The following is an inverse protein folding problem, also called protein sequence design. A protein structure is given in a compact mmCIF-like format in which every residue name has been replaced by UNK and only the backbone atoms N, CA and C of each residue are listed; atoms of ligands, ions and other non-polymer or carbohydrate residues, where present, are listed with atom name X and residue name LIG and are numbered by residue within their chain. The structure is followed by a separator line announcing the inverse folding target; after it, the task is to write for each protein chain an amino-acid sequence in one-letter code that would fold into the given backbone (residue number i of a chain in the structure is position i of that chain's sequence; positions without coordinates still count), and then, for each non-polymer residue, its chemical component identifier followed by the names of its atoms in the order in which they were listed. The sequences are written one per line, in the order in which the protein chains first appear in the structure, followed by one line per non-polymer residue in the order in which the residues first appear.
data_IF_713463040701
#
_entry.id   IF_713463040701
#
_cell.length_a   1.000
_cell.length_b   1.000
_cell.length_c   1.000
_cell.angle_alpha   90.00
_cell.angle_beta   90.00
_cell.angle_gamma   90.00
#
_symmetry.space_group_name_H-M   'P 1'
#
loop_
_entity.id
_entity.type
_entity.pdbx_description
1 polymer ?
#
# COMPACT_ATOMS: atom_id res chain seq x y z
N UNK A 1 -9.58 13.05 50.30
CA UNK A 1 -8.43 12.82 49.45
C UNK A 1 -9.21 11.71 48.46
N UNK A 2 -9.58 11.83 47.43
CA UNK A 2 -10.78 10.18 46.83
C UNK A 2 -9.01 10.80 45.64
N UNK A 3 -8.84 9.32 45.05
CA UNK A 3 -8.73 9.46 43.62
C UNK A 3 -9.01 7.88 43.30
N UNK A 4 -10.12 8.20 42.54
CA UNK A 4 -10.57 7.01 41.52
C UNK A 4 -9.62 6.29 40.48
N UNK A 5 -9.22 4.91 40.85
CA UNK A 5 -8.61 4.73 39.72
C UNK A 5 -9.50 3.38 39.23
N UNK A 6 -9.63 4.22 37.51
CA UNK A 6 -11.22 2.94 37.12
C UNK A 6 -9.57 2.09 36.26
N UNK A 7 -10.27 0.45 36.74
CA UNK A 7 -9.85 -0.47 36.22
C UNK A 7 -10.34 -1.18 34.97
N UNK A 8 -9.81 -1.44 33.77
CA UNK A 8 -10.77 -1.66 32.47
C UNK A 8 -10.03 -2.74 32.55
N UNK A 9 -10.54 -4.19 31.85
CA UNK A 9 -10.54 -5.38 32.10
C UNK A 9 -9.74 -5.97 30.41
N UNK A 10 -9.28 -6.55 30.04
CA UNK A 10 -8.55 -7.52 29.11
C UNK A 10 -10.05 -8.46 29.01
N UNK A 11 -10.10 -7.96 27.03
CA UNK A 11 -11.41 -8.92 26.21
C UNK A 11 -10.42 -9.54 25.29
N UNK A 12 -10.13 -11.07 25.59
CA UNK A 12 -9.59 -12.04 24.88
C UNK A 12 -10.63 -13.00 24.44
N UNK A 13 -10.96 -13.42 23.07
CA UNK A 13 -12.79 -14.57 22.59
C UNK A 13 -11.47 -15.12 21.81
N UNK A 14 -10.92 -15.85 22.44
CA UNK A 14 -10.63 -17.89 21.44
C UNK A 14 -11.87 -18.26 21.98
N UNK A 15 -12.93 -17.99 20.66
CA UNK A 15 -13.85 -19.52 20.88
C UNK A 15 -13.94 -19.13 19.62
N UNK A 16 -13.78 -20.55 18.84
CA UNK A 16 -14.82 -21.29 18.00
C UNK A 16 -15.73 -21.35 17.03
N UNK A 17 -15.34 -21.37 15.49
CA UNK A 17 -15.80 -21.33 14.33
C UNK A 17 -15.56 -22.37 13.47
N UNK A 18 -16.64 -23.48 13.42
CA UNK A 18 -16.47 -24.71 12.63
C UNK A 18 -16.27 -24.37 10.82
N UNK A 19 -15.73 -24.65 10.49
CA UNK A 19 -15.33 -24.68 9.32
C UNK A 19 -16.80 -25.24 8.40
N UNK A 20 -17.68 -24.64 7.60
CA UNK A 20 -18.35 -25.65 6.78
C UNK A 20 -17.73 -25.89 5.38
N UNK A 21 -17.61 -26.94 4.70
CA UNK A 21 -17.30 -27.46 3.54
C UNK A 21 -17.73 -26.57 2.01
N UNK A 22 -17.06 -26.10 1.53
CA UNK A 22 -16.93 -25.67 0.31
C UNK A 22 -17.08 -26.64 -1.11
N UNK A 23 -18.28 -27.03 -1.46
CA UNK A 23 -18.47 -28.14 -2.81
C UNK A 23 -19.09 -26.31 -4.25
N UNK A 24 -18.03 -26.40 -5.01
CA UNK A 24 -18.75 -26.12 -6.52
C UNK A 24 -20.11 -25.97 -7.22
N UNK A 25 -20.68 -25.24 -6.89
CA UNK A 25 -21.66 -24.71 -8.32
C UNK A 25 -21.89 -23.69 -8.64
N UNK A 26 -21.98 -23.20 -9.64
CA UNK A 26 -22.45 -21.80 -10.07
C UNK A 26 -23.77 -21.82 -9.77
N UNK A 27 -24.37 -20.55 -9.69
CA UNK A 27 -25.19 -19.47 -10.37
C UNK A 27 -25.65 -17.62 -9.64
N UNK A 28 -25.80 -17.08 -10.30
CA UNK A 28 -26.32 -15.61 -10.17
C UNK A 28 -26.77 -15.44 -8.45
N UNK A 29 -26.69 -13.98 -8.34
CA UNK A 29 -26.91 -13.35 -6.78
C UNK A 29 -27.89 -11.97 -6.97
N UNK A 30 -28.55 -12.77 -6.76
CA UNK A 30 -30.36 -11.78 -6.96
C UNK A 30 -29.99 -10.44 -5.84
N UNK A 31 -29.89 -9.18 -5.97
CA UNK A 31 -30.22 -8.25 -4.54
C UNK A 31 -31.52 -8.60 -3.45
N UNK A 32 -31.29 -8.64 -2.57
CA UNK A 32 -32.56 -8.45 -1.54
C UNK A 32 -32.22 -6.97 -0.58
N UNK A 33 -32.59 -6.01 -0.78
CA UNK A 33 -33.48 -4.66 -0.10
C UNK A 33 -34.22 -5.65 0.69
N UNK A 34 -33.79 -4.58 2.22
CA UNK A 34 -35.14 -4.81 3.22
C UNK A 34 -34.53 -4.91 4.75
N UNK A 35 -34.30 -3.95 5.31
CA UNK A 35 -34.82 -3.46 6.41
C UNK A 35 -35.07 -1.58 6.77
N UNK A 36 -35.92 -1.26 7.00
CA UNK A 36 -36.28 0.16 6.73
C UNK A 36 -37.77 0.42 7.89
N UNK A 37 -37.54 0.80 9.87
CA UNK A 37 -38.41 1.69 10.02
C UNK A 37 -37.87 1.57 11.37
N UNK A 38 -37.50 3.10 11.66
CA UNK A 38 -38.86 3.84 12.31
C UNK A 38 -37.64 5.47 12.29
N UNK A 39 -38.47 6.59 12.29
CA UNK A 39 -39.65 7.34 12.34
C UNK A 39 -39.12 8.97 12.34
N UNK A 40 -40.43 9.89 11.78
CA UNK A 40 -40.67 10.75 11.57
C UNK A 40 -39.73 12.37 11.54
N UNK A 41 -39.88 13.38 10.89
CA UNK A 41 -41.23 14.16 10.12
C UNK A 41 -40.22 15.16 9.60
N UNK A 42 -40.64 16.08 8.55
CA UNK A 42 -42.12 17.00 8.35
C UNK A 42 -41.41 17.41 6.45
N UNK A 43 -42.36 17.50 5.87
CA UNK A 43 -42.26 18.43 4.49
C UNK A 43 -42.45 17.84 3.40
N UNK A 44 -43.72 17.27 3.29
CA UNK A 44 -43.54 17.11 1.71
C UNK A 44 -44.36 18.63 0.54
N UNK A 45 -44.00 18.09 -0.46
CA UNK A 45 -44.75 19.28 -1.08
C UNK A 45 -43.46 19.38 -2.69
N UNK A 46 -43.93 18.50 -3.77
CA UNK A 46 -44.84 18.28 -5.25
C UNK A 46 -44.67 18.50 -6.33
N UNK A 47 -44.37 17.57 -6.94
CA UNK A 47 -44.14 18.10 -8.64
C UNK A 47 -45.50 18.27 -9.15
N UNK A 48 -45.74 19.34 -10.17
CA UNK A 48 -46.51 19.13 -11.20
C UNK A 48 -46.16 20.15 -12.73
N UNK A 49 -45.82 19.69 -14.02
CA UNK A 49 -45.50 20.04 -14.75
C UNK A 49 -47.49 20.46 -15.63
N UNK A 50 -47.39 21.81 -16.11
CA UNK A 50 -47.70 21.89 -18.21
C UNK A 50 -48.40 23.48 -17.93
N UNK A 51 -47.77 23.18 -19.59
CA UNK A 51 -48.56 24.55 -20.45
C UNK A 51 -48.53 26.00 -20.35
N UNK A 52 -47.62 26.54 -21.04
CA UNK A 52 -48.15 27.11 -22.07
C UNK A 52 -48.52 28.90 -22.48
N UNK A 53 -47.67 30.10 -22.94
CA UNK A 53 -47.80 31.08 -23.46
C UNK A 53 -48.52 32.42 -22.98
N UNK A 54 -47.32 33.39 -23.73
CA UNK A 54 -47.68 34.71 -24.07
C UNK A 54 -47.46 35.91 -22.88
N UNK A 55 -46.26 36.53 -22.96
CA UNK A 55 -45.98 38.04 -22.60
C UNK A 55 -46.66 39.02 -21.79
N UNK A 56 -46.44 39.81 -21.15
CA UNK A 56 -46.30 40.91 -20.70
C UNK A 56 -44.53 41.53 -20.44
N UNK A 57 -44.66 42.62 -20.76
CA UNK A 57 -43.39 43.47 -20.87
C UNK A 57 -42.59 43.63 -19.50
N UNK A 58 -41.06 43.39 -19.50
CA UNK A 58 -40.26 45.15 -19.04
C UNK A 58 -39.99 44.31 -17.32
N UNK A 59 -39.18 43.24 -17.77
CA UNK A 59 -37.35 42.93 -16.39
C UNK A 59 -36.82 42.53 -16.62
N UNK A 60 -35.51 43.04 -16.13
CA UNK A 60 -34.29 42.61 -16.26
C UNK A 60 -34.32 41.04 -16.42
N UNK A 61 -33.74 40.03 -17.45
CA UNK A 61 -33.18 38.70 -17.41
C UNK A 61 -31.73 38.97 -16.89
N UNK A 62 -31.75 38.70 -15.41
CA UNK A 62 -30.27 38.73 -15.16
C UNK A 62 -30.05 37.10 -15.21
N UNK A 63 -29.56 37.12 -16.79
CA UNK A 63 -28.87 35.58 -16.85
C UNK A 63 -28.07 34.96 -15.60
N UNK A 64 -28.63 33.67 -14.83
CA UNK A 64 -28.44 33.02 -13.93
C UNK A 64 -26.82 32.20 -14.47
N UNK A 65 -26.27 32.78 -14.57
CA UNK A 65 -24.64 32.33 -15.08
C UNK A 65 -24.71 31.14 -13.79
N UNK A 66 -25.03 29.57 -14.39
CA UNK A 66 -24.61 29.18 -13.35
C UNK A 66 -22.70 29.15 -12.84
N UNK A 67 -22.73 29.63 -11.48
CA UNK A 67 -21.67 29.66 -10.94
C UNK A 67 -21.02 28.35 -10.92
N UNK A 68 -19.79 28.04 -11.49
CA UNK A 68 -19.11 26.68 -11.52
C UNK A 68 -19.02 26.73 -9.57
N UNK A 69 -19.10 25.63 -9.27
CA UNK A 69 -18.54 25.26 -7.42
C UNK A 69 -16.89 25.77 -8.13
N UNK A 70 -17.51 27.17 -7.51
CA UNK A 70 -15.95 27.85 -7.52
C UNK A 70 -15.05 26.77 -6.00
N UNK A 71 -14.17 26.59 -6.26
CA UNK A 71 -13.07 25.79 -5.89
C UNK A 71 -13.38 26.86 -4.27
N UNK A 72 -14.06 26.53 -3.20
CA UNK A 72 -13.98 27.24 -1.85
C UNK A 72 -12.26 28.01 -1.82
N UNK A 73 -12.19 29.36 -1.94
CA UNK A 73 -11.09 29.68 -1.53
C UNK A 73 -10.17 29.47 0.02
N UNK A 74 -9.67 28.02 0.37
CA UNK A 74 -9.30 27.74 0.53
C UNK A 74 -8.06 29.04 1.23
N UNK A 75 -8.10 29.76 3.14
CA UNK A 75 -7.83 30.52 3.27
C UNK A 75 -6.08 30.16 3.17
N UNK A 76 -5.42 31.35 2.37
CA UNK A 76 -4.02 31.16 1.99
C UNK A 76 -3.30 30.62 3.17
N UNK A 77 -2.68 29.30 3.17
CA UNK A 77 -2.11 28.22 4.34
C UNK A 77 -2.47 27.14 4.76
N UNK A 78 -3.68 26.89 4.35
CA UNK A 78 -4.75 25.54 4.79
C UNK A 78 -4.62 24.86 4.08
N UNK A 79 -4.35 24.62 2.56
CA UNK A 79 -4.28 23.79 1.44
C UNK A 79 -3.72 22.65 1.73
N UNK A 80 -2.52 22.74 2.85
CA UNK A 80 -1.63 21.63 3.05
C UNK A 80 -2.31 20.53 4.33
N UNK A 81 -2.99 21.01 4.63
CA UNK A 81 -3.91 20.27 6.12
C UNK A 81 -4.80 19.41 5.26
N UNK A 82 -5.23 19.17 4.34
CA UNK A 82 -6.09 18.85 3.85
C UNK A 82 -5.71 17.46 3.30
N UNK A 83 -6.31 15.96 3.54
CA UNK A 83 -5.34 14.88 2.95
C UNK A 83 -5.72 14.84 1.05
N UNK A 84 -6.87 15.63 0.44
CA UNK A 84 -6.84 15.57 -0.57
C UNK A 84 -5.66 16.28 -1.86
N UNK A 85 -5.08 17.57 -0.82
CA UNK A 85 -3.63 17.77 -1.59
C UNK A 85 -2.47 16.95 -1.94
N UNK A 86 -2.39 16.43 -0.66
CA UNK A 86 -1.19 15.28 -0.56
C UNK A 86 -1.40 14.08 -1.50
N UNK A 87 -2.71 13.57 -1.60
CA UNK A 87 -3.38 12.84 -2.62
C UNK A 87 -3.29 12.98 -3.90
N UNK A 88 -3.22 14.66 -4.26
CA UNK A 88 -3.54 14.61 -5.58
C UNK A 88 -2.20 15.08 -5.80
N UNK A 89 -1.24 15.27 -4.91
CA UNK A 89 -0.02 15.35 -5.21
C UNK A 89 0.85 14.12 -5.83
N UNK A 90 0.69 13.29 -4.81
CA UNK A 90 1.14 11.89 -5.56
C UNK A 90 0.71 11.30 -6.36
N UNK A 91 -0.41 11.41 -6.92
CA UNK A 91 -0.87 10.98 -8.01
C UNK A 91 -0.64 11.79 -9.43
N UNK A 92 -1.19 13.28 -9.43
CA UNK A 92 -0.85 13.60 -10.25
C UNK A 92 0.92 13.96 -10.95
N UNK A 93 1.39 14.39 -9.82
CA UNK A 93 2.67 15.18 -10.14
C UNK A 93 4.04 14.11 -10.00
N UNK A 94 3.83 12.84 -8.93
CA UNK A 94 4.78 12.15 -8.52
C UNK A 94 4.59 10.70 -9.40
N UNK A 95 3.50 9.73 -9.17
CA UNK A 95 3.36 8.67 -9.40
C UNK A 95 3.55 8.69 -11.20
N UNK A 96 2.95 9.60 -12.09
CA UNK A 96 2.95 9.33 -13.77
C UNK A 96 4.30 9.20 -13.76
N UNK A 97 5.24 9.97 -13.49
CA UNK A 97 6.86 10.00 -13.42
C UNK A 97 7.44 8.32 -13.80
N UNK A 98 7.21 8.34 -11.80
CA UNK A 98 7.43 6.74 -11.36
C UNK A 98 7.33 5.73 -12.50
N UNK A 99 5.93 6.01 -12.65
CA UNK A 99 5.46 4.54 -13.73
C UNK A 99 6.19 4.50 -15.10
N UNK A 100 6.42 5.83 -15.35
CA UNK A 100 6.87 5.98 -17.02
C UNK A 100 8.54 5.68 -16.90
N UNK A 101 9.65 5.96 -15.88
CA UNK A 101 10.52 5.56 -16.28
C UNK A 101 10.93 4.69 -14.68
N UNK A 102 10.74 3.98 -14.27
CA UNK A 102 11.37 3.40 -12.90
C UNK A 102 11.42 2.00 -13.40
N UNK A 103 10.71 1.45 -14.11
CA UNK A 103 10.43 0.20 -14.71
C UNK A 103 11.76 -0.36 -15.63
N UNK A 104 12.28 -1.57 -15.14
CA UNK A 104 13.58 -2.29 -15.95
C UNK A 104 13.17 -3.08 -17.14
N UNK A 105 12.71 -2.80 -18.23
CA UNK A 105 11.75 -3.64 -18.97
C UNK A 105 12.54 -4.72 -19.77
N UNK A 106 14.16 -4.74 -19.53
CA UNK A 106 15.02 -5.80 -20.05
C UNK A 106 15.13 -6.71 -19.16
N UNK A 107 15.23 -6.46 -17.93
CA UNK A 107 15.36 -6.81 -17.03
C UNK A 107 14.81 -7.77 -15.38
N UNK A 108 13.41 -6.85 -15.68
CA UNK A 108 12.45 -6.97 -14.70
C UNK A 108 12.92 -6.33 -13.49
N UNK A 109 11.83 -5.70 -12.39
CA UNK A 109 11.84 -4.62 -11.43
C UNK A 109 11.88 -3.54 -12.05
N UNK A 110 12.67 -2.87 -11.26
CA UNK A 110 13.11 -1.57 -11.02
C UNK A 110 14.42 -0.92 -11.29
N UNK A 111 15.51 0.23 -12.08
CA UNK A 111 16.18 0.83 -11.62
C UNK A 111 16.00 1.44 -10.31
N UNK A 112 17.24 1.86 -9.32
CA UNK A 112 17.47 1.87 -7.92
C UNK A 112 18.16 3.72 -8.12
N UNK A 113 18.40 3.74 -9.88
CA UNK A 113 19.26 5.18 -9.68
C UNK A 113 18.21 5.72 -10.82
N UNK A 114 18.25 7.15 -10.72
CA UNK A 114 17.45 8.12 -11.81
C UNK A 114 17.85 9.43 -11.48
N UNK A 115 18.67 9.78 -13.19
CA UNK A 115 18.92 11.08 -13.22
C UNK A 115 18.06 12.31 -13.26
N UNK A 116 18.21 13.51 -12.82
CA UNK A 116 17.14 14.65 -12.57
C UNK A 116 15.89 14.79 -14.01
N UNK A 117 16.55 13.85 -15.34
CA UNK A 117 16.06 13.81 -16.63
C UNK A 117 15.22 12.34 -16.70
N UNK A 118 15.16 11.72 -15.32
CA UNK A 118 14.55 10.31 -15.43
C UNK A 118 14.98 9.29 -16.11
N UNK A 119 16.73 9.60 -16.47
CA UNK A 119 17.26 8.66 -17.09
C UNK A 119 18.03 7.66 -16.03
N UNK A 120 17.57 6.37 -16.16
CA UNK A 120 18.28 5.39 -15.85
C UNK A 120 19.72 5.63 -15.88
N UNK A 121 20.30 5.29 -14.58
CA UNK A 121 22.25 5.74 -14.20
C UNK A 121 22.78 4.26 -12.95
N UNK A 122 24.48 4.21 -13.87
CA UNK A 122 24.10 2.85 -12.90
C UNK A 122 24.33 3.53 -11.53
N UNK A 123 25.00 2.46 -10.40
CA UNK A 123 25.07 1.36 -10.68
C UNK A 123 23.35 0.67 -11.48
N UNK A 124 23.72 -0.78 -12.06
CA UNK A 124 22.41 -1.38 -11.88
C UNK A 124 22.03 -2.83 -11.27
N UNK A 125 22.75 -2.63 -10.39
CA UNK A 125 22.43 -3.86 -9.37
C UNK A 125 20.87 -3.54 -8.65
N UNK A 126 20.32 -4.98 -8.57
CA UNK A 126 19.09 -4.56 -7.86
C UNK A 126 19.12 -5.12 -6.58
N UNK A 127 18.49 -4.03 -5.40
CA UNK A 127 18.26 -3.90 -4.27
C UNK A 127 16.72 -4.52 -3.53
N UNK A 128 16.79 -5.68 -2.86
CA UNK A 128 15.57 -6.16 -2.86
C UNK A 128 14.29 -5.30 -2.13
N UNK A 129 15.73 -4.40 -1.11
CA UNK A 129 14.74 -3.74 -0.41
C UNK A 129 14.38 -2.28 -0.97
N UNK A 130 14.87 -1.72 -2.05
CA UNK A 130 14.25 -0.29 -2.67
C UNK A 130 13.18 -1.32 -3.99
N UNK A 131 13.27 -2.50 -3.86
CA UNK A 131 12.39 -3.34 -4.77
C UNK A 131 10.90 -3.07 -4.14
N UNK A 132 11.18 -3.45 -3.21
CA UNK A 132 9.85 -3.51 -2.26
C UNK A 132 9.44 -1.83 -2.11
N UNK A 133 9.99 -1.21 -1.92
CA UNK A 133 9.88 0.35 -1.46
C UNK A 133 8.93 0.34 -2.86
N UNK A 134 9.32 0.57 -4.21
CA UNK A 134 8.72 0.53 -5.14
C UNK A 134 7.51 0.01 -5.25
N UNK A 135 7.09 -0.87 -5.02
CA UNK A 135 6.01 -2.59 -3.96
C UNK A 135 5.09 -1.41 -3.58
N UNK A 136 5.69 -0.61 -2.66
CA UNK A 136 4.88 -0.30 -1.33
C UNK A 136 4.00 1.31 -2.55
N UNK A 137 5.14 1.92 -3.10
CA UNK A 137 4.31 2.82 -3.56
C UNK A 137 3.69 2.81 -4.86
N UNK A 138 3.69 1.93 -5.40
CA UNK A 138 2.79 1.40 -6.81
C UNK A 138 1.40 0.87 -6.02
N UNK A 139 1.63 -0.27 -4.48
CA UNK A 139 0.57 -0.28 -3.94
C UNK A 139 -0.34 0.66 -3.27
N UNK A 140 -0.02 1.64 -2.62
CA UNK A 140 -0.43 2.79 -1.88
C UNK A 140 -1.03 3.79 -3.44
N UNK A 141 -0.35 4.24 -4.70
CA UNK A 141 -0.99 4.55 -5.46
C UNK A 141 -2.11 4.11 -5.86
N UNK A 142 -2.22 2.32 -5.74
CA UNK A 142 -3.42 1.86 -6.21
C UNK A 142 -4.59 2.16 -5.07
N UNK A 143 -4.34 2.10 -4.11
CA UNK A 143 -5.11 2.02 -3.12
C UNK A 143 -5.90 3.41 -2.46
N UNK A 144 -4.97 4.29 -3.16
CA UNK A 144 -5.61 6.24 -3.08
C UNK A 144 -5.93 6.38 -4.54
N UNK A 145 -6.31 5.51 -5.67
CA UNK A 145 -6.85 6.32 -7.39
C UNK A 145 -7.70 5.35 -7.87
N UNK A 146 -7.24 3.81 -7.66
CA UNK A 146 -8.14 2.65 -7.83
C UNK A 146 -7.72 2.71 -9.14
N UNK A 147 -6.48 2.83 -10.09
CA UNK A 147 -6.51 2.90 -11.19
C UNK A 147 -5.14 1.44 -11.37
N UNK A 148 -5.91 0.44 -11.56
CA UNK A 148 -5.17 -0.98 -11.77
C UNK A 148 -4.02 -1.29 -12.83
N UNK A 149 -3.45 -0.33 -13.30
CA UNK A 149 -2.16 -0.27 -13.71
C UNK A 149 -0.95 -0.17 -12.69
N UNK A 150 -1.06 0.90 -11.64
CA UNK A 150 -0.63 0.69 -10.53
C UNK A 150 -0.39 -0.77 -9.77
N UNK A 151 -1.07 -1.39 -9.69
CA UNK A 151 -1.65 -2.80 -8.65
C UNK A 151 -0.33 -3.82 -9.64
N UNK A 152 -0.72 -3.44 -11.14
CA UNK A 152 0.14 -4.52 -11.96
C UNK A 152 1.47 -3.86 -12.08
N UNK A 153 2.26 -2.94 -11.65
CA UNK A 153 3.63 -2.60 -11.39
C UNK A 153 4.10 -3.47 -10.00
N UNK A 154 2.66 -2.76 -8.88
CA UNK A 154 3.49 -3.33 -7.78
C UNK A 154 3.05 -5.29 -7.86
N UNK A 155 2.88 -5.51 -8.57
CA UNK A 155 2.84 -7.28 -9.28
C UNK A 155 4.09 -7.75 -9.57
N UNK A 156 4.35 -6.69 -10.35
CA UNK A 156 5.75 -7.43 -11.05
C UNK A 156 6.89 -7.26 -10.32
N UNK A 157 6.96 -6.23 -9.11
CA UNK A 157 7.94 -5.94 -8.30
C UNK A 157 7.86 -7.32 -7.29
N UNK A 158 6.53 -7.57 -6.75
CA UNK A 158 6.26 -8.60 -6.11
C UNK A 158 7.02 -9.46 -6.43
N UNK A 159 6.37 -10.06 -7.53
CA UNK A 159 6.98 -11.71 -8.52
C UNK A 159 8.73 -11.53 -8.97
N UNK A 160 8.96 -10.75 -9.09
CA UNK A 160 10.46 -10.35 -8.79
C UNK A 160 11.40 -10.93 -7.81
N UNK A 161 10.99 -10.59 -6.48
CA UNK A 161 11.18 -10.50 -5.23
C UNK A 161 11.16 -12.09 -4.70
N UNK A 162 9.84 -12.47 -4.84
CA UNK A 162 9.48 -13.95 -4.99
C UNK A 162 10.52 -14.70 -5.44
N UNK A 163 10.48 -14.33 -6.97
CA UNK A 163 11.88 -15.33 -7.64
C UNK A 163 12.93 -15.20 -8.01
N UNK A 164 13.63 -13.76 -7.86
CA UNK A 164 15.17 -13.34 -7.88
C UNK A 164 16.02 -13.44 -6.43
N UNK A 165 15.02 -12.16 -5.58
CA UNK A 165 15.64 -12.19 -4.28
C UNK A 165 15.62 -13.13 -2.94
N UNK A 166 14.80 -14.27 -2.86
CA UNK A 166 14.82 -15.25 -1.89
C UNK A 166 15.90 -15.94 -2.13
N UNK A 167 16.69 -16.61 -0.58
CA UNK A 167 17.39 -17.37 -0.81
C UNK A 167 16.69 -18.87 -0.53
N UNK A 168 16.67 -19.45 -1.52
CA UNK A 168 15.84 -21.04 -1.50
C UNK A 168 16.60 -21.78 -0.75
N UNK A 169 17.71 -22.02 -0.24
CA UNK A 169 18.55 -22.86 0.22
C UNK A 169 18.90 -22.41 1.84
N UNK A 170 19.34 -21.47 2.28
CA UNK A 170 18.77 -20.76 3.44
C UNK A 170 17.66 -20.22 4.00
N UNK A 171 16.86 -19.53 3.11
CA UNK A 171 16.18 -18.64 3.09
C UNK A 171 16.18 -17.07 3.86
N UNK A 172 14.92 -16.00 3.68
CA UNK A 172 15.34 -14.86 3.98
C UNK A 172 15.89 -14.27 2.33
N UNK A 173 15.93 -13.01 2.63
CA UNK A 173 16.22 -12.05 1.27
C UNK A 173 17.50 -11.49 0.71
N UNK A 174 18.02 -11.75 -0.16
CA UNK A 174 19.45 -11.16 -0.50
C UNK A 174 20.01 -9.71 -0.25
N UNK A 175 21.28 -9.25 0.19
CA UNK A 175 21.23 -8.00 0.66
C UNK A 175 21.75 -7.17 -0.70
N UNK A 176 21.48 -7.97 -1.81
CA UNK A 176 21.65 -7.28 -3.00
C UNK A 176 21.73 -8.34 -4.55
N UNK A 177 21.17 -8.30 -5.76
CA UNK A 177 21.61 -8.97 -6.72
C UNK A 177 22.58 -8.30 -7.85
N UNK A 178 23.01 -8.80 -8.83
CA UNK A 178 22.98 -8.52 -10.30
C UNK A 178 21.49 -7.70 -10.95
N UNK A 179 22.65 -6.80 -11.78
CA UNK A 179 20.94 -6.26 -12.97
C UNK A 179 19.98 -7.85 -13.52
N UNK A 180 20.73 -8.73 -13.54
CA UNK A 180 20.43 -9.92 -13.81
C UNK A 180 19.41 -10.71 -12.59
N UNK A 181 19.18 -10.00 -12.10
CA UNK A 181 18.47 -11.16 -10.94
C UNK A 181 19.42 -12.01 -10.04
N UNK A 182 20.43 -12.16 -10.39
CA UNK A 182 21.33 -13.38 -9.68
C UNK A 182 22.07 -12.55 -8.36
N UNK A 183 22.41 -13.60 -7.27
CA UNK A 183 22.48 -13.55 -6.19
C UNK A 183 24.15 -12.56 -6.14
N UNK A 184 24.11 -11.47 -5.62
CA UNK A 184 24.89 -10.66 -5.43
C UNK A 184 25.99 -10.53 -4.30
N UNK A 185 25.25 -9.97 -3.28
CA UNK A 185 25.28 -10.34 -1.88
C UNK A 185 24.54 -11.17 -1.16
N UNK A 186 25.10 -12.35 -0.80
CA UNK A 186 24.52 -13.20 -0.32
C UNK A 186 24.32 -13.21 1.10
N UNK A 187 25.07 -12.17 1.75
CA UNK A 187 24.49 -11.73 3.36
C UNK A 187 23.43 -11.08 3.36
N UNK A 188 22.49 -11.40 4.72
CA UNK A 188 21.55 -10.69 5.08
C UNK A 188 21.69 -10.18 6.64
N UNK A 189 21.12 -8.68 5.99
CA UNK A 189 20.93 -7.86 7.24
C UNK A 189 19.22 -7.55 7.82
N UNK A 190 19.53 -7.22 9.19
CA UNK A 190 18.01 -7.22 9.96
C UNK A 190 17.13 -5.96 8.91
N UNK A 191 18.30 -4.51 8.62
CA UNK A 191 17.28 -3.62 7.96
C UNK A 191 16.83 -4.17 6.76
N UNK A 192 17.63 -4.84 6.32
CA UNK A 192 17.08 -4.99 4.29
C UNK A 192 16.07 -6.06 4.48
N UNK A 193 16.01 -7.00 5.36
CA UNK A 193 15.12 -8.36 5.21
C UNK A 193 13.82 -7.59 6.05
N UNK A 194 14.07 -6.85 7.02
CA UNK A 194 12.64 -5.59 7.42
C UNK A 194 12.25 -4.75 5.83
N UNK A 195 12.79 -3.65 5.35
CA UNK A 195 12.42 -3.39 4.71
C UNK A 195 11.98 -4.03 3.26
N UNK A 196 12.65 -4.93 2.86
CA UNK A 196 11.74 -6.21 2.01
C UNK A 196 10.56 -6.40 2.40
N UNK A 197 10.17 -6.64 3.36
CA UNK A 197 8.81 -7.35 4.17
C UNK A 197 7.99 -6.16 4.02
N UNK A 198 8.17 -5.32 4.23
CA UNK A 198 7.38 -3.92 4.47
C UNK A 198 6.12 -3.70 3.06
N UNK A 199 7.16 -3.62 1.35
CA UNK A 199 6.07 -3.55 0.50
C UNK A 199 5.65 -4.14 0.39
N UNK A 200 6.08 -5.54 0.53
CA UNK A 200 4.92 -7.09 0.26
C UNK A 200 4.17 -7.16 1.15
N UNK A 201 4.09 -6.32 2.63
CA UNK A 201 2.92 -6.18 3.33
C UNK A 201 1.83 -5.78 2.56
N UNK A 202 1.79 -4.49 2.34
CA UNK A 202 1.16 -3.36 1.67
C UNK A 202 0.78 -4.14 0.71
N UNK A 203 1.17 -4.98 -0.09
CA UNK A 203 1.05 -5.62 -1.28
C UNK A 203 -0.44 -6.65 -0.97
N UNK A 204 0.02 -7.65 -0.07
CA UNK A 204 -0.41 -8.45 0.29
C UNK A 204 -2.12 -7.75 1.04
N UNK A 205 -2.03 -6.80 2.04
CA UNK A 205 -3.29 -6.20 2.14
C UNK A 205 -3.67 -5.35 1.20
N UNK A 206 -3.61 -5.39 0.53
CA UNK A 206 -4.30 -4.74 -1.13
C UNK A 206 -4.40 -6.19 -2.33
N UNK A 207 -4.19 -7.32 -2.01
CA UNK A 207 -4.68 -8.29 -2.92
C UNK A 207 -4.71 -9.76 -2.40
N UNK A 208 -4.39 -10.04 -1.36
CA UNK A 208 -4.44 -11.26 -0.01
C UNK A 208 -3.71 -12.03 -1.16
N UNK A 209 -2.42 -11.72 -1.99
CA UNK A 209 -1.21 -12.82 -1.95
C UNK A 209 -0.58 -13.98 -1.21
N UNK A 210 -1.28 -14.66 -0.94
CA UNK A 210 -0.76 -15.59 0.05
C UNK A 210 0.68 -16.11 0.32
N UNK A 211 1.22 -15.94 -1.46
CA UNK A 211 2.55 -16.35 -1.85
C UNK A 211 3.54 -15.39 -0.97
N UNK A 212 3.29 -13.74 -1.26
CA UNK A 212 4.10 -12.69 -0.56
C UNK A 212 3.79 -13.09 1.03
N UNK A 213 2.39 -13.43 2.01
CA UNK A 213 2.81 -13.68 2.96
C UNK A 213 3.70 -14.67 3.34
N UNK A 214 3.01 -16.03 3.10
CA UNK A 214 4.16 -16.70 2.98
C UNK A 214 5.47 -16.16 3.50
N UNK A 215 6.34 -16.05 2.49
CA UNK A 215 7.58 -15.49 2.65
C UNK A 215 7.80 -14.44 3.73
N UNK A 216 7.22 -13.55 4.33
CA UNK A 216 7.44 -12.53 5.23
C UNK A 216 7.31 -13.40 6.46
N UNK A 217 6.15 -14.41 6.41
CA UNK A 217 5.96 -14.85 7.50
C UNK A 217 7.81 -15.77 8.05
N UNK A 218 7.78 -16.31 6.86
CA UNK A 218 9.54 -16.85 7.14
C UNK A 218 10.23 -16.03 7.11
N UNK A 219 10.51 -14.93 6.65
CA UNK A 219 11.53 -14.01 6.99
C UNK A 219 11.64 -13.79 8.80
N UNK A 220 10.38 -13.19 8.89
CA UNK A 220 10.13 -12.83 10.38
C UNK A 220 10.80 -14.15 11.30
N UNK A 221 10.41 -15.72 11.03
CA UNK A 221 10.84 -16.21 11.69
C UNK A 221 12.35 -16.63 11.73
N UNK A 222 12.95 -16.67 10.45
CA UNK A 222 14.71 -16.48 10.14
C UNK A 222 14.98 -15.82 10.79
N UNK A 223 14.87 -14.19 10.82
CA UNK A 223 15.21 -13.18 11.78
C UNK A 223 14.71 -13.39 13.33
N UNK A 224 13.74 -14.06 13.91
CA UNK A 224 13.76 -14.25 15.45
C UNK A 224 14.49 -15.30 15.53
N UNK A 225 14.99 -16.66 14.79
CA UNK A 225 16.19 -17.55 15.32
C UNK A 225 17.28 -16.51 15.09
N UNK A 226 17.75 -16.36 14.10
CA UNK A 226 19.05 -16.48 13.60
C UNK A 226 19.73 -15.07 13.82
N UNK A 227 18.65 -13.98 14.35
CA UNK A 227 19.89 -12.96 14.36
C UNK A 227 18.77 -11.63 15.86
N UNK A 228 18.13 -12.66 16.66
CA UNK A 228 18.14 -11.93 17.91
C UNK A 228 19.05 -12.48 18.84
N UNK A 229 19.54 -11.49 19.69
CA UNK A 229 20.45 -11.76 20.94
C UNK A 229 19.64 -12.05 22.69
N UNK A 230 20.22 -13.04 22.62
CA UNK A 230 19.52 -14.12 23.70
C UNK A 230 19.98 -13.46 25.08
N UNK A 231 21.56 -12.57 25.00
CA UNK A 231 22.52 -12.03 26.04
C UNK A 231 21.12 -10.68 26.58
N UNK A 232 21.86 -9.97 25.84
CA UNK A 232 21.08 -8.62 25.72
C UNK A 232 19.54 -8.09 25.25
N UNK A 233 18.81 -8.82 24.53
CA UNK A 233 18.00 -8.69 23.62
C UNK A 233 17.89 -7.83 22.58
N UNK A 234 17.14 -7.86 21.73
CA UNK A 234 17.29 -7.08 20.30
C UNK A 234 17.61 -8.03 19.21
N UNK A 235 18.71 -7.45 17.82
CA UNK A 235 19.02 -7.86 17.32
C UNK A 235 20.38 -7.88 16.28
N UNK A 236 20.83 -9.04 16.36
CA UNK A 236 22.91 -8.41 15.54
C UNK A 236 21.95 -8.23 14.16
N UNK A 237 23.16 -7.10 13.51
CA UNK A 237 22.52 -6.04 12.29
C UNK A 237 22.76 -7.17 11.10
N UNK A 238 23.69 -8.44 11.07
CA UNK A 238 23.62 -8.94 10.16
C UNK A 238 24.08 -10.19 10.16
N UNK A 239 24.12 -11.56 9.56
CA UNK A 239 24.50 -12.92 9.51
C UNK A 239 24.56 -13.34 7.91
N UNK A 240 25.61 -14.30 8.08
CA UNK A 240 26.01 -15.13 6.59
C UNK A 240 24.53 -16.45 6.45
N UNK A 241 25.18 -16.55 5.29
CA UNK A 241 23.56 -17.46 4.58
C UNK A 241 24.19 -18.90 5.29
N UNK A 242 25.45 -19.57 5.77
CA UNK A 242 25.49 -20.55 6.75
C UNK A 242 25.10 -20.39 8.36
N UNK A 243 24.68 -18.95 8.62
CA UNK A 243 23.97 -18.59 10.33
C UNK A 243 25.21 -18.47 10.71
N UNK A 244 26.54 -17.58 10.78
CA UNK A 244 27.66 -17.32 11.02
C UNK A 244 27.43 -15.93 10.94
N UNK A 245 27.60 -15.36 12.73
CA UNK A 245 26.85 -14.12 13.33
C UNK A 245 28.56 -13.05 12.37
N UNK A 246 28.61 -11.85 12.00
CA UNK A 246 29.82 -11.28 11.46
C UNK A 246 29.55 -9.81 11.93
N UNK A 247 28.99 -9.39 12.93
CA UNK A 247 29.01 -8.00 13.38
C UNK A 247 28.05 -7.63 14.20
N UNK A 248 28.36 -7.37 15.21
CA UNK A 248 27.84 -7.20 16.69
C UNK A 248 27.43 -5.94 17.20
N UNK A 249 27.89 -5.42 16.06
CA UNK A 249 27.83 -3.56 16.35
C UNK A 249 28.68 -2.53 17.47
N UNK A 250 29.35 -3.45 17.96
CA UNK A 250 30.29 -2.79 18.57
C UNK A 250 31.32 -1.99 18.52
N UNK A 251 31.28 -0.56 18.63
CA UNK A 251 32.46 0.00 18.50
C UNK A 251 33.48 -0.08 19.44
N UNK A 252 35.01 -0.67 18.82
CA UNK A 252 36.26 -1.08 19.92
C UNK A 252 36.39 -0.05 21.05
#
# INVERSE_FOLDING_TARGET
MESDGLVIGVFNPKSEIRNPKFERGGAEMKIRTGCLRKISSAGLGFLLLLSGGILWSSGLVFSAQKRDPVKAKTEEGMEFMDGTFWRDQVLDDLMPYWFEHVRDEDHGAFYTNLSREWKPMPPWDKIPAMISRQVFSFSAAYLLSGKDKYLEVAREGADYLLEHAWDEEYGGWFNSLTQTGAPKCTSKSVELQLYTNVGLALYYFTTGDERVRSRIEESVRIRRTAAHDDQFGGYYQGWQPAIRIFYDGRRT
#
